data_IF_463494199051
#
_entry.id   IF_463494199051
#
_cell.length_a   1.000
_cell.length_b   1.000
_cell.length_c   1.000
_cell.angle_alpha   90.00
_cell.angle_beta   90.00
_cell.angle_gamma   90.00
#
_symmetry.space_group_name_H-M   'P 1'
#
loop_
_entity.id
_entity.type
_entity.pdbx_description
1 polymer ?
#
# COMPACT_ATOMS: atom_id res chain seq x y z
N UNK A 1 8.97 -13.85 8.33
CA UNK A 1 8.23 -13.61 7.31
C UNK A 1 6.85 -13.89 6.74
N UNK A 2 6.08 -13.26 6.68
CA UNK A 2 4.82 -13.53 5.84
C UNK A 2 4.22 -12.53 5.01
N UNK A 3 3.98 -12.91 3.43
CA UNK A 3 3.11 -11.72 2.34
C UNK A 3 1.93 -12.18 2.95
N UNK A 4 0.92 -10.97 3.18
CA UNK A 4 -0.31 -10.55 3.49
C UNK A 4 -0.77 -10.25 1.69
N UNK A 5 -1.74 -10.61 1.67
CA UNK A 5 -2.95 -11.04 0.42
C UNK A 5 -3.27 -9.65 0.03
N UNK A 6 -3.62 -8.72 1.32
CA UNK A 6 -4.13 -7.52 0.94
C UNK A 6 -2.59 -6.53 1.61
N UNK A 7 -1.75 -6.30 0.83
CA UNK A 7 -0.68 -5.50 1.41
C UNK A 7 -1.10 -3.99 2.18
N UNK A 8 -1.54 -3.95 3.13
CA UNK A 8 -2.01 -2.20 3.82
C UNK A 8 -0.78 -1.69 3.40
N UNK A 9 -1.58 0.05 3.32
CA UNK A 9 -1.01 1.12 2.44
C UNK A 9 -1.52 2.05 3.88
N UNK A 10 -0.35 1.92 4.60
CA UNK A 10 -0.30 2.88 5.63
C UNK A 10 0.77 2.68 5.72
N UNK A 11 1.52 4.07 7.25
CA UNK A 11 3.07 4.34 7.22
C UNK A 11 3.12 3.10 8.51
N UNK A 12 4.04 2.53 7.99
CA UNK A 12 4.73 1.42 8.91
C UNK A 12 6.29 1.45 8.67
N UNK A 13 6.87 0.70 9.66
CA UNK A 13 8.31 0.35 9.74
C UNK A 13 8.64 -0.21 8.40
N UNK A 14 9.74 0.29 7.46
CA UNK A 14 10.02 -0.71 6.70
C UNK A 14 11.86 -0.64 6.54
N UNK A 15 11.94 -2.02 6.04
CA UNK A 15 13.37 -2.49 5.29
C UNK A 15 13.56 -2.60 3.76
N UNK A 16 14.14 -1.52 3.38
CA UNK A 16 13.76 -1.70 1.74
C UNK A 16 15.50 -2.18 1.35
N UNK A 17 15.31 -3.18 0.29
CA UNK A 17 16.93 -3.17 -0.18
C UNK A 17 17.03 -1.74 -1.57
N UNK A 18 18.33 -1.42 -1.41
CA UNK A 18 18.38 -0.88 -2.64
C UNK A 18 17.92 -0.97 -3.73
N UNK A 19 17.57 -2.21 -4.62
CA UNK A 19 17.21 -2.40 -5.65
C UNK A 19 15.67 -2.11 -5.34
N UNK A 20 15.00 -2.37 -4.30
CA UNK A 20 13.60 -2.33 -4.22
C UNK A 20 13.49 -0.76 -4.00
N UNK A 21 14.44 0.09 -3.12
CA UNK A 21 13.88 1.52 -3.18
C UNK A 21 13.99 2.01 -4.94
N UNK A 22 15.05 1.69 -5.66
CA UNK A 22 15.09 2.11 -7.16
C UNK A 22 13.60 2.07 -7.67
N UNK A 23 13.45 0.73 -7.74
CA UNK A 23 12.03 0.20 -8.38
C UNK A 23 10.60 1.39 -7.71
N UNK A 24 10.64 1.99 -5.82
CA UNK A 24 10.12 2.69 -6.12
C UNK A 24 9.94 4.13 -6.50
N UNK A 25 11.31 4.61 -6.65
CA UNK A 25 11.81 5.89 -6.99
C UNK A 25 11.34 6.52 -8.57
N UNK A 26 11.63 5.32 -9.24
CA UNK A 26 10.93 5.23 -10.87
C UNK A 26 9.67 5.26 -11.24
N UNK A 27 9.20 4.50 -10.04
CA UNK A 27 7.48 4.96 -10.27
C UNK A 27 7.05 6.10 -9.67
N UNK A 28 7.34 6.82 -8.30
CA UNK A 28 7.11 8.22 -8.03
C UNK A 28 7.73 9.40 -9.08
N UNK A 29 8.72 8.89 -9.67
CA UNK A 29 9.09 9.97 -10.67
C UNK A 29 7.36 10.00 -11.64
N UNK A 30 6.59 8.74 -11.93
CA UNK A 30 5.19 8.49 -12.82
C UNK A 30 4.51 8.74 -11.96
N UNK A 31 3.92 9.13 -11.27
CA UNK A 31 2.77 8.78 -10.26
C UNK A 31 2.61 9.72 -9.55
N UNK A 32 1.88 10.29 -9.20
CA UNK A 32 1.23 11.40 -8.09
C UNK A 32 0.70 10.66 -7.22
N UNK A 33 0.73 9.74 -6.88
CA UNK A 33 0.20 8.44 -5.82
C UNK A 33 1.05 8.87 -4.25
N UNK A 34 0.61 9.05 -3.47
CA UNK A 34 1.38 9.46 -2.21
C UNK A 34 2.19 8.10 -2.00
N UNK A 35 3.04 8.20 -1.22
CA UNK A 35 4.31 6.68 -1.00
C UNK A 35 3.59 6.19 -0.49
N UNK A 36 2.75 6.42 0.64
CA UNK A 36 2.14 5.64 1.96
C UNK A 36 1.55 4.46 1.29
N UNK A 37 0.69 5.47 0.32
CA UNK A 37 -0.67 4.45 -0.69
C UNK A 37 0.71 3.72 -1.70
N UNK A 38 1.35 4.13 -2.13
CA UNK A 38 2.29 3.10 -3.20
C UNK A 38 2.84 1.94 -2.97
N UNK A 39 3.15 1.92 -1.40
CA UNK A 39 3.71 1.32 -0.52
C UNK A 39 2.54 -0.38 -0.53
N UNK A 40 1.17 -0.05 -0.60
CA UNK A 40 0.25 -0.73 -0.62
C UNK A 40 -0.33 -1.67 -1.86
N UNK A 41 0.87 -0.73 -2.86
CA UNK A 41 0.39 -0.95 -4.66
C UNK A 41 1.02 -1.62 -5.15
N UNK A 42 1.32 -3.20 -4.95
CA UNK A 42 2.69 -3.82 -5.34
C UNK A 42 2.65 -3.74 -6.57
N UNK A 43 1.22 -4.30 -7.39
CA UNK A 43 1.58 -3.92 -8.85
C UNK A 43 2.41 -2.73 -9.06
N UNK A 44 2.07 -1.67 -8.76
CA UNK A 44 2.36 -0.54 -9.51
C UNK A 44 4.37 -0.48 -9.60
N UNK A 45 4.91 -1.34 -8.57
CA UNK A 45 5.67 -0.62 -8.19
C UNK A 45 6.76 -2.30 -8.76
N UNK A 46 6.79 -3.34 -8.26
CA UNK A 46 6.98 -4.34 -8.62
C UNK A 46 7.92 -4.77 -7.49
N UNK A 47 7.64 -4.52 -6.24
CA UNK A 47 8.11 -4.75 -4.99
C UNK A 47 7.32 -5.39 -4.65
N UNK A 48 7.45 -6.58 -3.54
CA UNK A 48 6.91 -7.42 -2.98
C UNK A 48 7.14 -7.12 -1.28
N UNK A 49 6.35 -6.76 -1.14
CA UNK A 49 5.86 -6.17 0.53
C UNK A 49 6.06 -7.83 1.66
N UNK A 50 6.78 -7.69 2.45
CA UNK A 50 6.59 -8.68 3.19
C UNK A 50 6.65 -8.15 5.12
N UNK A 51 5.39 -9.05 5.41
CA UNK A 51 5.39 -8.54 6.78
C UNK A 51 6.16 -9.49 7.97
N UNK A 52 6.60 -8.45 9.10
CA UNK A 52 7.07 -9.41 10.48
C UNK A 52 6.04 -9.48 11.16
N UNK A 53 5.77 -11.16 11.65
CA UNK A 53 5.50 -11.21 12.75
C UNK A 53 5.83 -11.89 14.16
N UNK A 54 5.51 -11.54 15.29
CA UNK A 54 5.18 -10.09 15.32
C UNK A 54 5.37 -8.76 15.18
N UNK A 55 4.73 -7.95 15.10
CA UNK A 55 5.39 -6.51 14.51
C UNK A 55 6.17 -5.56 15.51
N UNK A 56 7.65 -5.66 14.80
CA UNK A 56 8.45 -4.99 15.71
C UNK A 56 8.60 -3.77 16.23
N UNK A 57 7.66 -3.09 15.96
CA UNK A 57 7.50 -1.36 16.40
C UNK A 57 6.35 -1.34 16.11
N UNK A 58 5.51 -0.63 17.51
CA UNK A 58 4.21 0.28 17.61
C UNK A 58 4.34 1.60 17.70
N UNK A 59 2.96 2.23 17.36
CA UNK A 59 3.02 3.79 17.43
C UNK A 59 3.11 4.24 19.06
N UNK A 60 4.00 5.43 19.30
CA UNK A 60 3.94 5.48 20.85
C UNK A 60 2.76 6.89 20.66
N UNK A 61 1.89 6.66 21.47
CA UNK A 61 1.07 8.11 21.39
C UNK A 61 0.85 8.77 22.40
N UNK A 62 2.18 8.35 23.24
CA UNK A 62 2.81 9.83 24.09
C UNK A 62 3.79 11.09 22.68
N UNK A 63 4.15 10.12 21.68
CA UNK A 63 4.47 11.15 21.00
C UNK A 63 3.23 11.91 20.10
N UNK A 64 3.48 13.21 20.27
CA UNK A 64 2.16 14.05 18.99
C UNK A 64 2.54 13.51 18.04
N UNK A 65 1.56 13.68 17.17
CA UNK A 65 1.22 13.39 15.78
C UNK A 65 1.61 14.74 14.76
N UNK A 66 2.72 14.88 14.11
CA UNK A 66 2.76 15.82 13.12
C UNK A 66 2.23 16.11 12.18
N UNK A 67 1.04 15.11 11.84
CA UNK A 67 -0.32 14.72 10.76
C UNK A 67 -1.00 15.52 11.43
N UNK A 68 -1.84 16.79 10.65
CA UNK A 68 -2.96 17.60 11.19
C UNK A 68 -4.01 16.63 11.06
N UNK A 69 -5.29 16.96 11.83
CA UNK A 69 -6.02 16.27 12.00
C UNK A 69 -7.35 16.75 10.97
N UNK A 70 -6.81 17.59 9.70
CA UNK A 70 -7.94 17.50 8.34
C UNK A 70 -7.70 16.54 7.65
N UNK A 71 -6.93 15.69 7.59
CA UNK A 71 -6.97 14.53 7.29
C UNK A 71 -8.28 13.58 7.51
N UNK A 72 -8.84 13.97 8.71
CA UNK A 72 -10.27 13.04 8.93
C UNK A 72 -11.22 14.20 8.80
N UNK A 73 -11.07 14.80 7.91
CA UNK A 73 -12.62 15.51 7.50
C UNK A 73 -13.15 15.07 5.99
N UNK A 74 -14.04 14.23 6.24
CA UNK A 74 -14.23 13.04 4.86
C UNK A 74 -15.33 13.87 4.29
N UNK A 75 -15.83 15.26 4.72
CA UNK A 75 -16.80 15.97 3.35
C UNK A 75 -16.22 16.35 2.36
N UNK A 76 -16.55 15.46 1.42
CA UNK A 76 -16.64 16.13 -0.10
C UNK A 76 -16.82 17.09 -0.40
N UNK A 77 -15.32 18.12 -0.80
CA UNK A 77 -15.62 19.54 -1.46
C UNK A 77 -16.68 19.86 -2.46
N UNK A 78 -16.05 18.73 -3.06
CA UNK A 78 -17.10 18.67 -5.02
C UNK A 78 -18.58 18.87 -4.69
N UNK A 79 -19.04 19.42 -5.53
CA UNK A 79 -21.04 19.86 -5.94
C UNK A 79 -20.89 19.11 -7.13
N UNK A 80 -22.12 19.12 -7.32
CA UNK A 80 -22.84 18.62 -8.69
C UNK A 80 -22.60 16.95 -9.09
N UNK A 81 -22.57 16.90 -10.20
CA UNK A 81 -22.69 15.84 -11.08
C UNK A 81 -21.37 14.81 -10.31
N UNK A 82 -20.04 15.97 -9.83
CA UNK A 82 -18.96 14.90 -9.38
C UNK A 82 -18.87 14.05 -8.02
N UNK A 83 -20.10 15.14 -7.36
CA UNK A 83 -20.18 14.34 -5.86
C UNK A 83 -21.03 12.65 -5.83
N UNK A 84 -22.18 12.91 -7.04
CA UNK A 84 -23.22 11.82 -7.32
C UNK A 84 -22.33 10.77 -7.62
N UNK A 85 -21.36 11.07 -8.64
CA UNK A 85 -20.14 9.63 -9.19
C UNK A 85 -19.55 9.50 -8.08
N UNK A 86 -18.78 10.10 -7.13
CA UNK A 86 -17.55 10.02 -6.16
C UNK A 86 -18.10 8.30 -5.34
N UNK A 87 -19.33 8.15 -4.83
CA UNK A 87 -19.32 6.66 -3.97
C UNK A 87 -19.11 5.93 -5.06
N UNK A 88 -19.85 5.92 -6.49
CA UNK A 88 -19.36 4.91 -7.43
C UNK A 88 -17.88 4.69 -8.12
N UNK A 89 -17.41 6.07 -7.99
CA UNK A 89 -15.63 5.99 -8.05
C UNK A 89 -14.92 5.24 -6.60
N UNK A 90 -14.83 5.60 -5.91
CA UNK A 90 -14.65 5.29 -4.31
C UNK A 90 -14.91 3.36 -4.82
N UNK A 91 -16.18 3.25 -5.09
CA UNK A 91 -16.21 1.36 -4.68
C UNK A 91 -15.06 0.93 -6.02
N UNK A 92 -15.66 1.69 -7.14
CA UNK A 92 -14.70 0.79 -8.30
C UNK A 92 -13.14 0.78 -7.85
N UNK A 93 -12.70 2.06 -7.74
CA UNK A 93 -11.39 2.05 -6.96
C UNK A 93 -11.08 1.27 -6.11
N UNK A 94 -11.63 0.92 -4.82
CA UNK A 94 -11.56 0.38 -3.59
C UNK A 94 -12.05 -1.55 -4.35
N UNK A 95 -12.56 -1.54 -5.04
CA UNK A 95 -12.91 -3.32 -5.92
C UNK A 95 -11.55 -3.37 -6.65
N UNK A 96 -11.35 -2.46 -7.65
CA UNK A 96 -9.84 -2.82 -8.60
C UNK A 96 -8.75 -2.76 -7.75
N UNK A 97 -8.60 -1.85 -7.08
CA UNK A 97 -7.39 -2.54 -5.73
C UNK A 97 -7.41 -3.76 -5.14
N UNK A 98 -8.39 -3.96 -4.59
CA UNK A 98 -8.84 -5.47 -4.26
C UNK A 98 -8.30 -6.84 -5.21
N UNK A 99 -8.86 -6.49 -6.25
CA UNK A 99 -7.98 -7.28 -7.18
C UNK A 99 -6.58 -7.42 -7.44
N UNK A 100 -6.34 -6.39 -7.51
CA UNK A 100 -4.97 -6.41 -8.13
C UNK A 100 -3.81 -6.80 -7.05
N UNK A 101 -4.65 -5.97 -5.89
CA UNK A 101 -3.35 -6.89 -4.69
C UNK A 101 -3.76 -8.63 -4.46
N UNK A 102 -4.72 -8.80 -4.74
CA UNK A 102 -4.97 -10.22 -4.71
C UNK A 102 -4.01 -11.04 -6.08
N UNK A 103 -4.40 -10.49 -7.32
CA UNK A 103 -3.48 -10.89 -8.49
C UNK A 103 -1.91 -10.83 -8.44
N UNK A 104 -1.44 -9.87 -7.50
CA UNK A 104 -0.09 -10.10 -7.42
C UNK A 104 0.62 -10.57 -6.07
N UNK A 105 -0.51 -11.27 -5.44
CA UNK A 105 0.10 -11.87 -4.14
C UNK A 105 -0.32 -13.65 -5.11
N UNK A 106 -0.99 -13.97 -5.54
CA UNK A 106 -1.09 -15.37 -6.04
C UNK A 106 -0.34 -15.21 -7.25
N UNK A 107 0.08 -14.15 -7.95
CA UNK A 107 1.53 -14.34 -8.95
C UNK A 107 2.92 -14.59 -8.36
N UNK A 108 3.08 -14.11 -7.02
CA UNK A 108 4.41 -14.32 -6.02
C UNK A 108 4.21 -15.74 -5.36
N UNK A 109 3.31 -16.16 -5.13
CA UNK A 109 3.12 -17.56 -4.29
C UNK A 109 3.78 -18.71 -5.41
N UNK A 110 4.12 -18.51 -6.57
CA UNK A 110 4.80 -19.72 -7.02
C UNK A 110 6.09 -19.32 -7.30
N UNK A 111 6.89 -18.11 -6.89
CA UNK A 111 8.28 -18.16 -6.69
C UNK A 111 8.65 -17.83 -5.03
N UNK A 112 7.53 -17.73 -4.31
CA UNK A 112 7.72 -18.46 -3.07
C UNK A 112 7.81 -19.76 -2.53
N UNK A 113 7.28 -20.49 -3.30
CA UNK A 113 7.57 -22.22 -2.81
C UNK A 113 8.98 -22.23 -3.32
N UNK A 114 9.75 -22.05 -4.29
CA UNK A 114 10.77 -22.52 -4.62
C UNK A 114 11.88 -21.86 -3.56
N UNK A 115 11.65 -20.50 -2.49
CA UNK A 115 12.82 -20.23 -2.13
C UNK A 115 12.47 -21.15 -0.48
N UNK A 116 11.01 -21.62 -0.21
CA UNK A 116 11.28 -22.64 0.99
C UNK A 116 11.89 -23.50 1.04
N UNK A 117 12.03 -24.71 0.02
CA UNK A 117 12.90 -25.38 -0.11
C UNK A 117 14.64 -25.38 -0.52
N UNK A 118 15.11 -24.27 0.22
CA UNK A 118 16.14 -24.12 0.14
C UNK A 118 16.97 -23.52 1.14
N UNK A 119 16.04 -23.14 2.41
CA UNK A 119 16.20 -22.63 3.69
C UNK A 119 16.67 -24.16 4.45
#
# INVERSE_FOLDING_TARGET
LTRLSTSPGEAHAYLVSRSGARKMLRRLERTSTPIDTMMGQPWKTGVGALAVHPGLARQDPSLGTSINDARFDKKPTTTGLPRLLLPLAKTALKTSENVLKRTFYYAAWFGDRRTRGRA
#
